data_IF_167860188600
#
_entry.id   IF_167860188600
#
_cell.length_a   1.000
_cell.length_b   1.000
_cell.length_c   1.000
_cell.angle_alpha   90.00
_cell.angle_beta   90.00
_cell.angle_gamma   90.00
#
_symmetry.space_group_name_H-M   'P 1'
#
loop_
_entity.id
_entity.type
_entity.pdbx_description
1 polymer ?
#
# COMPACT_ATOMS: atom_id res chain seq x y z
N UNK A 1 -9.58 -120.25 -3.92
CA UNK A 1 -9.06 -119.11 -4.44
C UNK A 1 -10.50 -117.66 -4.61
N UNK A 2 -9.91 -117.18 -3.85
CA UNK A 2 -10.64 -116.06 -4.12
C UNK A 2 -10.56 -114.84 -4.34
N UNK A 3 -11.29 -113.65 -5.12
CA UNK A 3 -11.02 -112.79 -5.94
C UNK A 3 -11.04 -111.27 -4.98
N UNK A 4 -10.76 -110.36 -5.56
CA UNK A 4 -10.52 -108.80 -5.25
C UNK A 4 -11.69 -108.11 -5.92
N UNK A 5 -12.70 -107.30 -4.84
CA UNK A 5 -13.91 -106.68 -5.46
C UNK A 5 -13.90 -105.77 -6.52
N UNK A 6 -12.65 -105.10 -6.71
CA UNK A 6 -12.85 -104.22 -7.67
C UNK A 6 -11.91 -104.35 -9.01
N UNK A 7 -11.35 -105.22 -9.03
CA UNK A 7 -10.61 -105.85 -10.58
C UNK A 7 -11.12 -106.99 -10.44
N UNK A 8 -11.57 -107.76 -9.65
CA UNK A 8 -11.22 -109.52 -9.62
C UNK A 8 -9.71 -110.06 -10.22
N UNK A 9 -8.85 -109.48 -9.04
CA UNK A 9 -7.93 -110.23 -9.27
C UNK A 9 -7.72 -111.12 -8.07
N UNK A 10 -7.41 -112.73 -9.01
CA UNK A 10 -7.13 -113.66 -7.75
C UNK A 10 -6.65 -113.54 -6.86
N UNK A 11 -6.67 -113.99 -5.50
CA UNK A 11 -6.12 -113.76 -4.73
C UNK A 11 -6.00 -115.01 -3.67
N UNK A 12 -4.57 -115.75 -3.51
CA UNK A 12 -4.16 -116.99 -2.90
C UNK A 12 -4.68 -116.43 -1.22
N UNK A 13 -5.08 -118.26 -0.79
CA UNK A 13 -5.01 -118.50 0.98
C UNK A 13 -4.10 -119.17 0.91
N UNK A 14 -3.89 -119.41 2.73
CA UNK A 14 -2.34 -119.54 2.90
C UNK A 14 -2.49 -121.09 2.65
N UNK A 15 -3.48 -121.65 2.32
CA UNK A 15 -3.65 -123.49 1.63
C UNK A 15 -3.72 -123.42 0.47
N UNK A 16 -3.65 -122.21 -0.45
CA UNK A 16 -3.71 -122.44 -2.14
C UNK A 16 -2.18 -122.99 -2.73
N UNK A 17 -1.82 -123.41 -3.64
CA UNK A 17 -0.53 -124.19 -4.41
C UNK A 17 -0.45 -122.37 -4.92
N UNK A 18 0.55 -121.85 -5.14
CA UNK A 18 1.62 -120.99 -6.10
C UNK A 18 1.30 -121.30 -7.27
N UNK A 19 0.53 -121.28 -7.92
CA UNK A 19 -0.08 -121.29 -9.59
C UNK A 19 0.67 -119.52 -10.17
N UNK A 20 1.81 -119.96 -10.78
CA UNK A 20 2.51 -119.04 -11.99
C UNK A 20 0.99 -118.04 -12.84
N UNK A 21 0.66 -118.60 -13.41
CA UNK A 21 -0.44 -118.27 -14.24
C UNK A 21 -1.44 -117.29 -13.31
N UNK A 22 -1.67 -117.27 -12.19
CA UNK A 22 -2.51 -116.80 -11.61
C UNK A 22 -1.93 -115.10 -11.30
N UNK A 23 -0.95 -115.47 -10.92
CA UNK A 23 0.21 -114.35 -11.20
C UNK A 23 0.37 -113.20 -12.08
N UNK A 24 0.59 -113.95 -12.96
CA UNK A 24 0.62 -113.42 -14.64
C UNK A 24 -0.69 -112.91 -15.38
N UNK A 25 -1.95 -113.54 -14.95
CA UNK A 25 -3.38 -112.76 -15.39
C UNK A 25 -3.35 -111.99 -14.49
N UNK A 26 -3.22 -112.13 -12.90
CA UNK A 26 -3.33 -110.57 -12.28
C UNK A 26 -2.40 -108.90 -12.99
N UNK A 27 -1.24 -109.70 -12.86
CA UNK A 27 -0.61 -108.94 -13.90
C UNK A 27 -1.08 -107.82 -15.01
N UNK A 28 -1.45 -109.16 -15.86
CA UNK A 28 -2.05 -108.51 -17.12
C UNK A 28 -3.16 -107.46 -16.87
N UNK A 29 -4.26 -107.83 -15.73
CA UNK A 29 -5.55 -107.58 -15.43
C UNK A 29 -4.94 -105.81 -14.97
N UNK A 30 -4.27 -105.93 -13.92
CA UNK A 30 -3.21 -104.67 -13.59
C UNK A 30 -2.82 -103.99 -14.44
N UNK A 31 -1.96 -104.18 -15.59
CA UNK A 31 -1.51 -103.06 -16.40
C UNK A 31 -2.36 -102.79 -17.78
N UNK A 32 -3.34 -103.63 -17.62
CA UNK A 32 -4.51 -103.32 -18.77
C UNK A 32 -5.28 -102.18 -17.86
N UNK A 33 -5.74 -102.07 -16.53
CA UNK A 33 -6.61 -101.15 -15.79
C UNK A 33 -5.41 -99.59 -15.66
N UNK A 34 -4.33 -100.02 -15.29
CA UNK A 34 -3.37 -99.11 -15.37
C UNK A 34 -3.08 -98.27 -16.60
N UNK A 35 -3.34 -98.87 -17.55
CA UNK A 35 -3.04 -98.23 -18.91
C UNK A 35 -4.74 -97.53 -19.48
N UNK A 36 -5.52 -98.01 -19.27
CA UNK A 36 -7.31 -97.70 -19.30
C UNK A 36 -7.03 -95.81 -18.08
N UNK A 37 -6.88 -95.75 -16.95
CA UNK A 37 -6.20 -94.79 -16.17
C UNK A 37 -5.31 -93.79 -16.86
N UNK A 38 -4.61 -94.03 -17.48
CA UNK A 38 -3.33 -93.45 -17.94
C UNK A 38 -3.48 -92.99 -19.13
N UNK A 39 -4.36 -93.44 -19.99
CA UNK A 39 -5.38 -93.50 -21.45
C UNK A 39 -6.39 -91.49 -20.84
N UNK A 40 -7.24 -92.30 -19.84
CA UNK A 40 -7.94 -91.27 -19.17
C UNK A 40 -7.52 -89.94 -18.37
N UNK A 41 -6.40 -89.84 -17.79
CA UNK A 41 -5.17 -89.18 -17.28
C UNK A 41 -4.92 -88.26 -18.45
N UNK A 42 -4.27 -88.74 -19.44
CA UNK A 42 -3.61 -88.34 -20.54
C UNK A 42 -4.44 -87.27 -21.65
N UNK A 43 -5.98 -87.75 -21.37
CA UNK A 43 -6.69 -86.85 -22.14
C UNK A 43 -7.84 -85.96 -21.13
N UNK A 44 -7.14 -85.62 -19.61
CA UNK A 44 -7.69 -84.76 -18.79
C UNK A 44 -7.55 -83.24 -19.16
N UNK A 45 -8.51 -82.89 -20.23
CA UNK A 45 -8.61 -81.52 -20.32
C UNK A 45 -9.47 -80.94 -19.49
N UNK A 46 -9.11 -79.61 -18.38
CA UNK A 46 -10.01 -79.01 -17.66
C UNK A 46 -9.64 -77.53 -18.12
N UNK A 47 -10.99 -77.67 -19.19
CA UNK A 47 -11.37 -76.32 -19.47
C UNK A 47 -11.87 -75.38 -18.71
N UNK A 48 -11.58 -73.98 -18.70
CA UNK A 48 -12.01 -72.97 -18.00
C UNK A 48 -13.54 -73.04 -18.07
N UNK A 49 -14.41 -73.35 -17.36
CA UNK A 49 -15.48 -73.72 -17.29
C UNK A 49 -16.61 -72.68 -17.50
N UNK A 50 -16.14 -71.87 -17.25
CA UNK A 50 -16.87 -70.12 -17.09
C UNK A 50 -15.94 -69.01 -17.24
N UNK A 51 -16.09 -68.00 -17.60
CA UNK A 51 -15.58 -66.55 -17.49
C UNK A 51 -16.73 -65.49 -17.69
N UNK A 52 -16.83 -64.92 -17.00
CA UNK A 52 -18.41 -63.80 -16.87
C UNK A 52 -19.31 -64.93 -17.31
N UNK A 53 -20.15 -65.83 -17.01
CA UNK A 53 -21.14 -66.18 -17.38
C UNK A 53 -21.17 -67.38 -18.42
N UNK A 54 -19.64 -67.01 -19.54
CA UNK A 54 -20.14 -67.96 -20.65
C UNK A 54 -19.14 -69.18 -20.82
N UNK A 55 -19.93 -70.24 -21.02
CA UNK A 55 -19.15 -72.14 -21.40
C UNK A 55 -18.97 -72.38 -22.80
N UNK A 56 -17.33 -72.85 -22.88
CA UNK A 56 -17.09 -73.47 -23.84
C UNK A 56 -15.45 -72.28 -24.33
N UNK A 57 -15.14 -72.75 -25.58
CA UNK A 57 -13.84 -72.02 -25.82
C UNK A 57 -14.73 -70.32 -25.86
N UNK A 58 -13.48 -69.85 -25.04
CA UNK A 58 -13.57 -68.44 -24.42
C UNK A 58 -12.79 -67.67 -25.57
N UNK A 59 -13.10 -66.97 -26.29
CA UNK A 59 -12.65 -65.79 -27.39
C UNK A 59 -13.18 -64.59 -26.18
N UNK A 60 -12.35 -63.85 -25.49
CA UNK A 60 -12.27 -62.87 -25.03
C UNK A 60 -12.03 -61.64 -25.85
N UNK A 61 -12.79 -60.78 -25.71
CA UNK A 61 -13.30 -59.41 -26.30
C UNK A 61 -12.86 -58.27 -25.66
N UNK A 62 -12.56 -57.18 -25.86
CA UNK A 62 -12.56 -56.11 -24.99
C UNK A 62 -13.58 -55.87 -23.42
N UNK A 63 -15.45 -56.14 -24.25
CA UNK A 63 -16.31 -55.87 -23.41
C UNK A 63 -16.47 -57.10 -22.99
N UNK A 64 -16.07 -58.27 -23.08
CA UNK A 64 -15.88 -59.73 -22.32
C UNK A 64 -15.17 -59.42 -20.71
N UNK A 65 -14.13 -58.78 -20.63
CA UNK A 65 -13.04 -58.18 -20.05
C UNK A 65 -13.54 -56.63 -18.86
N UNK A 66 -14.35 -55.63 -19.64
CA UNK A 66 -14.49 -54.71 -18.97
C UNK A 66 -13.53 -53.38 -19.25
N UNK A 67 -13.02 -53.99 -20.48
CA UNK A 67 -11.91 -53.19 -20.92
C UNK A 67 -12.39 -51.85 -21.28
N UNK A 68 -11.69 -50.45 -21.33
CA UNK A 68 -11.77 -49.03 -21.63
C UNK A 68 -12.15 -49.10 -23.33
N UNK A 69 -13.20 -48.54 -23.67
CA UNK A 69 -13.22 -48.24 -25.45
C UNK A 69 -12.34 -46.71 -25.65
N UNK A 70 -11.75 -46.84 -26.29
CA UNK A 70 -11.52 -45.92 -27.20
C UNK A 70 -12.18 -44.53 -26.46
N UNK A 71 -13.46 -44.62 -27.69
CA UNK A 71 -14.12 -43.32 -27.30
C UNK A 71 -14.89 -43.22 -25.67
N UNK A 72 -15.08 -44.23 -25.00
CA UNK A 72 -15.05 -43.84 -23.21
C UNK A 72 -14.14 -43.23 -22.73
N UNK A 73 -12.06 -43.26 -22.94
CA UNK A 73 -11.27 -43.12 -23.22
C UNK A 73 -11.18 -41.18 -23.63
N UNK A 74 -12.08 -40.94 -24.45
CA UNK A 74 -12.05 -39.35 -24.95
C UNK A 74 -12.76 -38.92 -24.28
N UNK A 75 -14.28 -39.33 -24.31
CA UNK A 75 -15.02 -38.70 -23.78
C UNK A 75 -14.71 -38.14 -22.08
N UNK A 76 -13.51 -39.47 -21.32
CA UNK A 76 -13.06 -38.92 -20.03
C UNK A 76 -12.24 -37.93 -20.01
N UNK A 77 -11.48 -37.88 -21.52
CA UNK A 77 -10.47 -36.21 -21.92
C UNK A 77 -11.36 -35.57 -21.95
N UNK A 78 -11.62 -35.79 -22.45
CA UNK A 78 -12.82 -34.53 -22.95
C UNK A 78 -13.40 -33.35 -22.13
N UNK A 79 -13.79 -34.49 -20.86
CA UNK A 79 -14.25 -34.22 -19.63
C UNK A 79 -13.28 -33.28 -18.58
N UNK A 80 -12.56 -33.88 -18.47
CA UNK A 80 -11.65 -33.47 -17.84
C UNK A 80 -11.08 -32.01 -18.39
N UNK A 81 -11.06 -32.00 -19.74
CA UNK A 81 -10.30 -30.51 -20.40
C UNK A 81 -11.27 -29.67 -20.59
N UNK A 82 -12.76 -29.88 -20.47
CA UNK A 82 -14.10 -29.06 -20.31
C UNK A 82 -13.97 -28.26 -19.28
N UNK A 83 -13.50 -29.37 -18.01
CA UNK A 83 -13.16 -28.81 -16.45
C UNK A 83 -12.05 -27.81 -16.36
N UNK A 84 -11.20 -28.39 -16.52
CA UNK A 84 -9.86 -27.18 -16.72
C UNK A 84 -10.15 -26.12 -17.24
N UNK A 85 -11.01 -26.21 -18.70
CA UNK A 85 -11.17 -24.67 -19.80
C UNK A 85 -12.17 -23.88 -18.58
N UNK A 86 -13.15 -24.62 -17.78
CA UNK A 86 -14.12 -23.96 -17.11
C UNK A 86 -13.66 -23.00 -15.88
N UNK A 87 -12.45 -23.93 -14.82
CA UNK A 87 -11.52 -23.26 -14.13
C UNK A 87 -10.65 -21.85 -14.19
N UNK A 88 -10.28 -22.38 -15.72
CA UNK A 88 -9.42 -21.10 -16.12
C UNK A 88 -10.50 -19.91 -16.51
N UNK A 89 -11.40 -20.16 -17.11
CA UNK A 89 -12.31 -19.14 -17.40
C UNK A 89 -13.14 -18.42 -16.08
N UNK A 90 -13.04 -19.26 -14.58
CA UNK A 90 -14.10 -18.63 -14.24
C UNK A 90 -12.71 -17.56 -13.38
N UNK A 91 -11.02 -18.35 -12.97
CA UNK A 91 -9.99 -17.24 -12.48
C UNK A 91 -10.01 -16.27 -13.42
N UNK A 92 -9.80 -16.38 -14.62
CA UNK A 92 -9.49 -14.74 -15.40
C UNK A 92 -10.49 -13.86 -15.21
N UNK A 93 -11.90 -14.38 -14.74
CA UNK A 93 -12.74 -13.24 -14.45
C UNK A 93 -13.21 -12.37 -12.79
N UNK A 94 -12.07 -13.94 -12.14
CA UNK A 94 -11.86 -13.09 -10.27
C UNK A 94 -10.74 -11.50 -10.38
N UNK A 95 -11.64 -10.61 -9.83
CA UNK A 95 -11.17 -9.53 -9.68
C UNK A 95 -10.50 -9.26 -8.33
N UNK A 96 -9.78 -8.74 -7.97
CA UNK A 96 -9.38 -8.48 -6.03
C UNK A 96 -10.33 -7.59 -5.59
N UNK A 97 -10.54 -7.73 -4.23
CA UNK A 97 -10.77 -6.89 -3.62
C UNK A 97 -10.58 -6.75 -2.30
N UNK A 98 -10.99 -5.60 -1.44
CA UNK A 98 -10.71 -5.43 -0.03
C UNK A 98 -10.58 -6.86 0.79
N UNK A 99 -11.79 -7.70 0.41
CA UNK A 99 -11.83 -8.82 1.47
C UNK A 99 -11.13 -10.27 0.24
N UNK A 100 -11.42 -9.61 -0.93
CA UNK A 100 -10.57 -10.85 -1.72
C UNK A 100 -9.95 -11.07 -2.72
N UNK A 101 -8.75 -11.82 -3.10
CA UNK A 101 -7.48 -11.77 -3.53
C UNK A 101 -8.35 -12.17 -4.99
N UNK A 102 -7.24 -11.40 -6.50
CA UNK A 102 -7.88 -11.39 -7.53
C UNK A 102 -6.98 -10.86 -8.12
N UNK A 103 -7.21 -10.52 -9.54
CA UNK A 103 -6.37 -9.75 -11.05
C UNK A 103 -7.13 -8.21 -10.11
N UNK A 104 -5.62 -7.84 -10.83
CA UNK A 104 -6.17 -6.18 -10.55
C UNK A 104 -5.24 -5.26 -12.35
N UNK A 105 -6.17 -4.59 -12.35
CA UNK A 105 -5.25 -3.37 -13.75
C UNK A 105 -4.89 -2.31 -12.82
N UNK A 106 -3.63 -2.07 -13.68
CA UNK A 106 -2.49 -1.36 -12.81
C UNK A 106 -2.94 0.11 -14.02
N UNK A 107 -2.64 1.18 -13.04
CA UNK A 107 -2.78 2.90 -14.05
C UNK A 107 -1.67 3.79 -13.35
N UNK A 108 -0.98 4.20 -14.42
CA UNK A 108 -0.13 5.20 -14.46
C UNK A 108 -0.49 6.73 -14.39
N UNK A 109 -1.62 6.57 -14.51
CA UNK A 109 -2.52 8.32 -13.82
C UNK A 109 -1.94 8.67 -12.46
N UNK A 110 -1.79 9.99 -12.17
CA UNK A 110 -1.49 10.26 -11.18
C UNK A 110 -2.65 10.71 -10.22
N UNK A 111 -4.06 10.79 -11.31
CA UNK A 111 -5.15 11.92 -11.18
C UNK A 111 -6.22 10.74 -11.14
N UNK A 112 -5.82 9.13 -11.10
CA UNK A 112 -7.07 8.29 -11.49
C UNK A 112 -8.24 8.67 -10.02
N UNK A 113 -9.64 8.47 -10.28
CA UNK A 113 -10.72 8.49 -9.22
C UNK A 113 -11.24 7.36 -8.93
N UNK A 114 -10.42 6.36 -10.05
CA UNK A 114 -11.23 4.63 -9.69
C UNK A 114 -10.31 4.13 -8.42
N UNK A 115 -11.45 3.58 -8.04
CA UNK A 115 -11.38 2.47 -7.11
C UNK A 115 -10.91 0.64 -7.51
N UNK A 116 -11.34 0.18 -8.67
CA UNK A 116 -10.41 -0.96 -9.11
C UNK A 116 -9.24 -0.94 -9.70
N UNK A 117 -8.76 0.09 -9.61
CA UNK A 117 -6.99 -0.27 -10.64
C UNK A 117 -6.48 0.41 -9.04
N UNK A 118 -4.92 -0.67 -9.30
CA UNK A 118 -3.77 -0.22 -8.55
C UNK A 118 -3.15 0.84 -9.03
N UNK A 119 -2.35 1.83 -8.52
CA UNK A 119 -1.56 2.60 -8.68
C UNK A 119 -0.26 1.93 -9.29
N UNK A 120 0.96 2.12 -10.09
CA UNK A 120 1.87 1.72 -10.44
C UNK A 120 3.23 2.52 -9.77
N UNK A 121 4.20 1.89 -9.66
CA UNK A 121 5.43 2.64 -9.00
C UNK A 121 5.66 4.03 -9.56
N UNK A 122 5.55 3.87 -10.84
CA UNK A 122 5.73 5.53 -11.71
C UNK A 122 4.78 6.60 -11.12
N UNK A 123 3.34 6.23 -11.01
CA UNK A 123 2.44 7.70 -10.78
C UNK A 123 2.93 7.68 -9.21
N UNK A 124 3.22 6.54 -8.87
CA UNK A 124 3.95 7.37 -7.00
C UNK A 124 4.80 8.19 -6.67
N UNK A 125 5.81 7.37 -7.92
CA UNK A 125 6.96 8.26 -8.05
C UNK A 125 7.08 9.64 -8.46
N UNK A 126 6.23 10.10 -9.29
CA UNK A 126 5.60 11.31 -9.93
C UNK A 126 5.29 12.03 -8.83
N UNK A 127 4.01 11.61 -7.79
CA UNK A 127 3.38 12.22 -6.73
C UNK A 127 4.34 12.81 -5.52
N UNK A 128 5.41 11.55 -5.37
CA UNK A 128 6.45 11.88 -4.68
C UNK A 128 7.38 13.10 -4.71
N UNK A 129 7.80 12.86 -6.26
CA UNK A 129 8.66 13.70 -6.71
C UNK A 129 7.92 15.56 -7.06
N UNK A 130 6.96 15.25 -7.22
CA UNK A 130 6.28 16.40 -7.28
C UNK A 130 6.00 17.13 -5.40
N UNK A 131 5.43 16.32 -4.48
CA UNK A 131 5.64 16.79 -3.20
C UNK A 131 7.19 17.11 -2.72
N UNK A 132 7.92 16.49 -3.20
CA UNK A 132 9.44 16.75 -2.67
C UNK A 132 9.61 18.29 -3.44
N UNK A 133 8.94 18.25 -4.82
CA UNK A 133 9.47 19.79 -5.62
C UNK A 133 8.51 21.18 -4.55
N UNK A 134 7.46 20.72 -4.26
CA UNK A 134 6.54 21.51 -3.41
C UNK A 134 7.25 21.78 -2.17
N UNK A 135 7.62 20.94 -1.54
CA UNK A 135 8.12 21.57 -0.12
C UNK A 135 9.70 22.23 0.07
N UNK A 136 10.71 22.30 -1.24
CA UNK A 136 11.52 22.59 -1.40
C UNK A 136 11.16 24.35 -1.97
N UNK A 137 9.89 24.98 -2.34
CA UNK A 137 9.56 25.85 -3.17
C UNK A 137 9.29 26.88 -2.12
N UNK A 138 11.10 27.35 -1.81
CA UNK A 138 10.93 28.65 -1.07
C UNK A 138 9.96 29.86 -1.35
N UNK A 139 9.30 29.88 -2.68
CA UNK A 139 8.85 31.28 -3.32
C UNK A 139 7.43 30.91 -2.77
N UNK A 140 6.81 30.34 -1.78
CA UNK A 140 5.32 29.46 -1.43
C UNK A 140 5.08 29.85 -0.26
N UNK A 141 6.53 29.44 0.29
CA UNK A 141 6.43 29.27 2.13
C UNK A 141 6.83 30.43 2.35
N UNK A 142 6.55 30.85 3.67
CA UNK A 142 7.55 31.44 4.40
C UNK A 142 7.96 31.07 6.10
N UNK A 143 9.19 31.48 6.10
CA UNK A 143 10.08 31.28 7.18
C UNK A 143 9.34 31.92 8.56
N UNK A 144 9.82 31.30 9.80
CA UNK A 144 9.43 32.45 11.05
C UNK A 144 10.60 33.64 11.17
N UNK A 145 11.73 33.16 10.12
CA UNK A 145 12.44 34.75 10.76
C UNK A 145 11.87 35.46 9.62
N UNK A 146 11.54 35.00 8.03
CA UNK A 146 10.68 36.25 7.41
C UNK A 146 9.47 37.00 8.24
N UNK A 147 8.65 36.28 8.66
CA UNK A 147 7.38 36.45 9.42
C UNK A 147 8.07 37.96 10.63
N UNK A 148 9.14 37.28 11.27
CA UNK A 148 9.65 38.14 12.52
C UNK A 148 9.75 39.49 11.94
N UNK A 149 10.96 39.51 10.70
CA UNK A 149 10.94 40.72 9.92
C UNK A 149 10.56 41.71 9.77
N UNK A 150 9.18 40.68 8.64
CA UNK A 150 7.61 41.42 8.32
C UNK A 150 6.73 42.06 9.84
N UNK A 151 7.11 41.52 10.57
CA UNK A 151 6.00 42.25 11.74
C UNK A 151 7.18 43.35 12.81
N UNK A 152 8.20 43.24 12.70
CA UNK A 152 9.00 44.08 12.83
C UNK A 152 9.04 45.49 11.86
N UNK A 153 8.83 45.38 10.88
CA UNK A 153 9.11 46.59 9.62
C UNK A 153 7.88 47.84 10.24
N UNK A 154 7.41 47.66 11.14
CA UNK A 154 6.58 49.27 11.62
C UNK A 154 6.95 49.36 12.95
N UNK A 155 7.49 50.04 13.75
CA UNK A 155 8.08 49.65 14.89
C UNK A 155 7.71 51.82 15.32
N UNK A 156 6.78 51.67 16.31
CA UNK A 156 6.03 53.22 16.68
C UNK A 156 6.68 53.66 17.87
N UNK A 157 7.15 54.97 17.80
CA UNK A 157 7.82 55.38 19.38
C UNK A 157 6.51 56.75 19.38
N UNK A 158 6.27 57.03 20.69
CA UNK A 158 5.65 58.21 20.55
C UNK A 158 5.79 58.87 21.95
N UNK A 159 6.76 60.57 22.12
CA UNK A 159 6.69 60.91 23.09
C UNK A 159 6.30 62.39 23.36
N UNK A 160 6.51 62.66 24.64
CA UNK A 160 5.48 64.23 24.86
C UNK A 160 6.99 64.88 25.31
N UNK A 161 6.56 65.95 25.08
CA UNK A 161 7.51 66.91 25.78
C UNK A 161 7.47 68.80 25.40
N UNK A 162 7.88 69.11 26.70
CA UNK A 162 7.06 70.71 26.63
C UNK A 162 8.18 71.25 26.12
N UNK A 163 8.50 72.43 25.16
CA UNK A 163 8.61 73.20 24.89
C UNK A 163 8.54 74.72 25.66
N UNK A 164 9.58 74.94 26.86
CA UNK A 164 9.37 76.32 27.77
C UNK A 164 9.62 77.64 27.03
N UNK A 165 9.59 78.70 27.57
CA UNK A 165 9.96 80.16 26.99
C UNK A 165 11.33 80.32 27.36
N UNK A 166 12.75 79.42 27.69
CA UNK A 166 13.92 79.36 28.11
C UNK A 166 14.34 79.24 26.74
N UNK A 167 14.49 80.08 25.51
CA UNK A 167 15.37 79.66 24.72
C UNK A 167 16.72 80.46 24.23
N UNK A 168 17.58 80.04 23.81
CA UNK A 168 19.07 80.36 23.34
C UNK A 168 19.30 81.63 22.32
N UNK A 169 19.70 82.34 22.12
CA UNK A 169 20.43 82.98 21.34
C UNK A 169 19.78 84.39 21.52
N UNK A 170 20.95 85.81 21.44
CA UNK A 170 20.52 87.11 21.45
C UNK A 170 19.48 87.77 19.87
N UNK A 171 19.41 87.00 19.22
CA UNK A 171 19.43 87.40 17.84
C UNK A 171 18.64 85.98 17.01
N UNK A 172 17.73 86.01 16.14
CA UNK A 172 17.40 84.85 15.39
C UNK A 172 18.72 83.89 14.83
N UNK A 173 18.09 82.70 14.32
CA UNK A 173 17.52 82.14 14.88
C UNK A 173 17.49 81.86 16.21
N UNK A 174 16.90 81.71 17.43
CA UNK A 174 16.75 81.26 18.83
C UNK A 174 16.65 79.83 18.77
N UNK A 175 17.27 78.81 19.47
CA UNK A 175 17.42 77.55 19.60
C UNK A 175 16.95 77.01 21.17
N UNK A 176 16.34 75.73 20.67
CA UNK A 176 16.12 75.25 21.98
C UNK A 176 15.93 73.76 21.98
N UNK A 177 17.63 72.79 22.45
CA UNK A 177 17.46 71.46 22.42
C UNK A 177 16.62 70.76 23.48
N UNK A 178 16.11 69.64 23.26
CA UNK A 178 15.42 69.00 24.07
C UNK A 178 15.89 67.32 24.10
N UNK A 179 15.91 66.82 25.44
CA UNK A 179 16.41 65.69 25.52
C UNK A 179 15.02 64.86 25.42
N UNK A 180 15.14 63.41 24.14
CA UNK A 180 14.23 62.73 23.72
C UNK A 180 14.77 61.54 24.24
N UNK A 181 14.91 60.57 25.05
CA UNK A 181 15.33 59.57 25.41
C UNK A 181 15.03 58.37 24.10
N UNK A 182 16.12 57.54 23.66
CA UNK A 182 16.01 56.88 22.29
C UNK A 182 15.40 56.77 21.13
N UNK A 183 15.29 58.79 21.33
CA UNK A 183 15.00 58.86 19.62
C UNK A 183 16.74 58.78 18.84
N UNK A 184 16.72 58.10 17.43
CA UNK A 184 17.69 58.56 16.79
C UNK A 184 17.95 59.53 15.93
N UNK A 185 19.22 59.55 15.51
CA UNK A 185 19.77 60.68 14.62
C UNK A 185 18.70 60.09 12.77
N UNK A 186 18.68 59.11 12.82
CA UNK A 186 18.06 58.54 11.56
C UNK A 186 16.28 58.72 11.52
N UNK A 187 15.97 59.34 12.57
CA UNK A 187 14.58 59.04 12.93
C UNK A 187 14.22 60.40 12.30
N UNK A 188 12.98 60.42 11.58
CA UNK A 188 11.70 61.33 10.93
C UNK A 188 11.10 61.71 11.57
N UNK A 189 10.66 62.47 12.65
CA UNK A 189 9.81 61.99 13.55
C UNK A 189 8.46 62.88 12.55
N UNK A 190 7.15 63.07 12.99
CA UNK A 190 6.22 63.47 12.86
C UNK A 190 5.65 64.15 14.28
N UNK A 191 6.16 65.57 14.31
CA UNK A 191 5.60 66.63 15.32
C UNK A 191 4.52 67.45 15.10
N UNK A 192 4.08 67.45 16.28
CA UNK A 192 2.28 68.63 16.58
C UNK A 192 2.57 68.67 17.63
N UNK A 193 1.48 69.64 18.16
CA UNK A 193 1.08 70.52 18.97
C UNK A 193 0.27 69.91 19.94
N UNK A 194 0.33 69.48 21.20
CA UNK A 194 -0.95 69.13 21.78
C UNK A 194 -1.61 70.28 22.03
N UNK A 195 -2.98 70.54 21.85
CA UNK A 195 -3.96 71.85 22.23
C UNK A 195 -4.60 71.53 23.32
N UNK A 196 -5.17 72.30 23.84
CA UNK A 196 -6.08 72.00 25.67
C UNK A 196 -7.23 72.06 25.46
N UNK A 197 -8.11 71.92 24.03
CA UNK A 197 -9.33 72.77 23.87
C UNK A 197 -10.41 73.66 23.94
N UNK A 198 -9.15 74.81 24.41
CA UNK A 198 -9.79 76.16 24.60
C UNK A 198 -8.91 77.12 23.77
N UNK A 199 -10.10 77.86 23.07
CA UNK A 199 -9.60 78.71 21.64
C UNK A 199 -8.45 79.53 21.97
N UNK A 200 -8.69 80.58 23.10
CA UNK A 200 -7.74 81.26 23.31
C UNK A 200 -6.05 80.96 23.05
N UNK A 201 -6.34 79.55 23.98
CA UNK A 201 -4.76 78.92 24.41
C UNK A 201 -4.44 78.18 23.00
N UNK A 202 -5.10 77.60 22.42
CA UNK A 202 -5.21 76.68 21.46
C UNK A 202 -4.34 77.86 20.34
N UNK A 203 -4.98 79.25 20.04
CA UNK A 203 -4.67 80.17 19.28
C UNK A 203 -3.55 80.54 19.44
N UNK A 204 -3.12 80.68 20.69
CA UNK A 204 -1.58 81.11 20.97
C UNK A 204 -0.44 80.21 20.91
N UNK A 205 -0.91 78.86 21.32
CA UNK A 205 0.34 77.73 21.07
C UNK A 205 0.18 77.22 19.20
N UNK A 206 -0.41 77.81 18.55
CA UNK A 206 -0.47 77.93 17.00
C UNK A 206 0.16 79.24 16.52
N UNK A 207 0.02 80.35 16.96
CA UNK A 207 0.88 81.82 16.59
C UNK A 207 2.63 81.18 16.85
N UNK A 208 2.55 80.10 18.53
CA UNK A 208 3.99 80.37 19.06
C UNK A 208 4.58 79.36 18.08
N UNK A 209 4.10 78.30 17.88
CA UNK A 209 4.42 77.41 17.05
C UNK A 209 4.99 77.54 15.40
N UNK A 210 4.26 78.35 14.90
CA UNK A 210 4.67 79.36 13.83
C UNK A 210 6.01 80.01 13.50
N UNK A 211 6.68 80.04 14.68
CA UNK A 211 7.73 80.67 14.85
C UNK A 211 8.59 79.94 14.45
N UNK A 212 8.72 78.44 14.96
CA UNK A 212 9.53 77.33 14.78
C UNK A 212 9.18 76.82 13.72
N UNK A 213 10.68 76.79 13.08
CA UNK A 213 10.33 76.59 11.19
C UNK A 213 11.61 75.50 11.49
N UNK A 214 12.14 74.61 12.09
CA UNK A 214 13.44 73.48 12.00
C UNK A 214 13.49 72.65 13.16
N UNK A 215 13.33 71.48 12.80
CA UNK A 215 13.84 70.90 14.05
C UNK A 215 14.28 69.66 13.60
N UNK A 216 15.83 69.40 14.40
CA UNK A 216 16.83 68.92 13.77
C UNK A 216 17.00 67.67 14.79
N UNK A 217 16.51 66.80 14.38
CA UNK A 217 17.06 65.14 15.42
C UNK A 217 18.59 64.96 15.63
N UNK A 218 18.59 64.94 16.76
CA UNK A 218 20.24 64.02 17.47
C UNK A 218 20.08 62.66 18.31
N UNK A 219 20.83 61.96 18.02
CA UNK A 219 20.92 60.82 19.15
C UNK A 219 20.73 61.29 20.77
N UNK A 220 19.26 60.81 20.82
CA UNK A 220 18.79 61.61 22.26
C UNK A 220 17.87 62.59 22.50
N UNK A 221 18.09 63.69 21.61
CA UNK A 221 17.11 65.34 21.27
C UNK A 221 17.08 65.40 19.84
N UNK A 222 16.10 66.75 19.89
CA UNK A 222 15.85 67.37 18.78
C UNK A 222 16.26 69.05 19.82
N UNK A 223 16.55 69.23 18.32
CA UNK A 223 17.09 70.88 18.49
C UNK A 223 16.16 71.77 17.36
N UNK A 224 15.44 72.85 18.28
CA UNK A 224 14.27 72.84 17.86
C UNK A 224 15.02 74.56 17.16
N UNK A 225 14.41 75.19 16.04
CA UNK A 225 15.07 77.04 15.69
C UNK A 225 13.81 77.50 15.48
N UNK A 226 13.93 78.85 16.01
CA UNK A 226 12.80 79.98 15.52
C UNK A 226 13.15 80.84 15.78
N UNK A 227 12.57 81.70 14.59
CA UNK A 227 12.68 83.09 13.89
C UNK A 227 12.28 84.17 15.05
N UNK A 228 11.46 83.99 16.35
CA UNK A 228 11.51 85.00 17.16
C UNK A 228 11.41 83.85 18.24
N UNK A 229 11.13 84.39 19.92
CA UNK A 229 11.35 83.54 20.69
C UNK A 229 10.15 83.37 21.35
N UNK A 230 9.94 81.87 21.48
CA UNK A 230 8.56 81.67 22.02
C UNK A 230 8.18 82.40 23.37
N UNK A 231 6.99 82.96 23.54
CA UNK A 231 6.71 83.66 24.73
C UNK A 231 5.71 82.76 25.80
N UNK A 232 4.94 81.85 25.33
CA UNK A 232 3.81 80.40 25.59
C UNK A 232 4.95 79.20 25.76
N UNK A 233 4.70 78.25 26.63
CA UNK A 233 5.02 77.40 26.49
C UNK A 233 4.11 75.99 25.83
N UNK A 234 5.04 75.51 24.62
CA UNK A 234 4.21 75.19 23.57
C UNK A 234 4.87 72.84 23.91
N UNK A 235 3.60 72.61 24.71
CA UNK A 235 3.03 70.98 25.04
C UNK A 235 3.51 70.55 23.18
N UNK A 236 4.12 69.45 23.00
CA UNK A 236 3.93 68.86 21.81
C UNK A 236 4.15 67.50 22.13
N UNK A 237 3.60 66.54 20.98
CA UNK A 237 3.75 65.14 20.63
C UNK A 237 4.52 65.25 19.22
N UNK A 238 5.22 63.74 19.52
CA UNK A 238 6.75 63.50 18.34
C UNK A 238 6.70 62.15 18.25
N UNK A 239 5.94 61.63 17.08
CA UNK A 239 5.58 59.89 16.52
C UNK A 239 6.69 60.08 15.54
N UNK A 240 7.22 58.54 16.33
CA UNK A 240 8.16 58.03 15.13
C UNK A 240 7.75 56.99 14.62
N UNK A 241 8.07 56.48 13.27
CA UNK A 241 8.04 55.08 12.68
C UNK A 241 9.01 55.33 12.10
N UNK A 242 9.67 53.95 12.62
CA UNK A 242 10.61 53.03 12.34
C UNK A 242 10.34 51.54 11.69
#
# INVERSE_FOLDING_TARGET
MKYTNNYNLKKPELTDYVNIEDFNENADIVDEKLKEIDNKVGNIKIPVTSVNGKTGAVELTASGVGAETPAGAQQKANTAANTVQTNFNAHKNESASTSAKGHVQLTDSVSSTSKDTAATPNSVKTVNDALTSHLNDSTKYITSAERTNWNNKAVQATYTVTLDTSWSGSSAPYTKTVTISDILETDNPIIDVTMSGTYATDTARQETWAKIYRAVTAANSITFSATEKPAVSIPIQIKVVR
#
